data_IF_362899317127
#
_entry.id   IF_362899317127
#
_cell.length_a   1.000
_cell.length_b   1.000
_cell.length_c   1.000
_cell.angle_alpha   90.00
_cell.angle_beta   90.00
_cell.angle_gamma   90.00
#
_symmetry.space_group_name_H-M   'P 1'
#
loop_
_entity.id
_entity.type
_entity.pdbx_description
1 polymer ?
#
# COMPACT_ATOMS: atom_id res chain seq x y z
N UNK A 1 -26.61 13.02 -6.41
CA UNK A 1 -26.21 12.51 -7.61
C UNK A 1 -24.91 11.43 -7.34
N UNK A 2 -25.76 10.10 -7.77
CA UNK A 2 -24.96 8.61 -7.36
C UNK A 2 -24.51 8.44 -8.91
N UNK A 3 -23.29 8.98 -8.98
CA UNK A 3 -22.39 8.54 -10.12
C UNK A 3 -21.71 7.18 -9.18
N UNK A 4 -22.09 6.03 -9.82
CA UNK A 4 -21.29 4.92 -9.58
C UNK A 4 -20.08 4.80 -10.14
N UNK A 5 -19.12 5.59 -9.76
CA UNK A 5 -17.79 5.32 -10.38
C UNK A 5 -17.80 3.62 -10.06
N UNK A 6 -17.80 3.10 -11.94
CA UNK A 6 -17.54 1.58 -12.02
C UNK A 6 -16.13 1.27 -12.29
N UNK A 7 -15.72 0.39 -11.69
CA UNK A 7 -14.38 -0.02 -11.38
C UNK A 7 -14.28 -1.17 -12.94
N UNK A 8 -13.39 -1.17 -13.66
CA UNK A 8 -13.32 -1.71 -14.98
C UNK A 8 -11.83 -2.47 -14.88
N UNK A 9 -12.06 -3.38 -15.49
CA UNK A 9 -10.08 -3.95 -15.51
C UNK A 9 -9.39 -2.91 -16.05
N UNK A 10 -10.22 -2.36 -16.95
CA UNK A 10 -9.13 -2.08 -17.93
C UNK A 10 -8.63 -0.66 -16.95
N UNK A 11 -9.81 0.34 -15.96
CA UNK A 11 -9.30 1.32 -14.90
C UNK A 11 -8.27 0.25 -14.11
N UNK A 12 -8.27 -0.50 -13.80
CA UNK A 12 -7.59 -1.24 -12.22
C UNK A 12 -6.08 -1.29 -13.18
N UNK A 13 -6.07 -1.86 -14.48
CA UNK A 13 -4.53 -1.92 -14.98
C UNK A 13 -3.79 -0.83 -15.22
N UNK A 14 -4.71 0.47 -15.64
CA UNK A 14 -3.55 1.20 -15.63
C UNK A 14 -4.11 2.19 -14.55
N UNK A 15 -4.45 1.94 -13.58
CA UNK A 15 -4.24 2.63 -11.88
C UNK A 15 -2.52 1.64 -11.58
N UNK A 16 -2.42 0.79 -11.97
CA UNK A 16 -1.37 -0.07 -11.73
C UNK A 16 -0.40 0.37 -12.44
N UNK A 17 -0.49 0.40 -13.77
CA UNK A 17 0.66 1.06 -14.69
C UNK A 17 0.95 2.55 -14.01
N UNK A 18 0.22 3.52 -13.86
CA UNK A 18 0.49 4.09 -13.53
C UNK A 18 1.51 4.37 -12.04
N UNK A 19 1.10 3.68 -11.12
CA UNK A 19 1.97 3.24 -10.00
C UNK A 19 3.25 2.83 -10.38
N UNK A 20 3.35 2.17 -10.96
CA UNK A 20 4.61 1.26 -11.12
C UNK A 20 5.65 2.31 -11.76
N UNK A 21 5.13 3.21 -13.05
CA UNK A 21 6.07 4.34 -12.96
C UNK A 21 6.85 5.17 -12.47
N UNK A 22 6.15 5.08 -10.74
CA UNK A 22 6.91 6.02 -10.23
C UNK A 22 7.72 5.25 -9.23
N UNK A 23 9.01 5.57 -9.63
CA UNK A 23 9.68 5.07 -9.03
C UNK A 23 9.98 5.27 -7.27
N UNK A 24 9.65 4.68 -6.53
CA UNK A 24 10.13 5.30 -5.02
C UNK A 24 10.56 3.75 -4.37
N UNK A 25 12.15 4.30 -4.08
CA UNK A 25 12.97 2.78 -3.32
C UNK A 25 12.53 3.61 -2.07
N UNK A 26 12.72 2.63 -0.75
CA UNK A 26 12.56 3.02 0.27
C UNK A 26 12.99 4.25 0.77
N UNK A 27 12.29 5.49 1.52
CA UNK A 27 12.70 6.44 1.78
C UNK A 27 12.80 7.82 1.04
N UNK A 28 11.97 7.63 -0.14
CA UNK A 28 12.16 8.13 -1.25
C UNK A 28 10.61 7.69 -2.04
N UNK A 29 9.17 7.57 -1.24
CA UNK A 29 8.15 7.20 -1.74
C UNK A 29 6.64 8.65 -2.24
N UNK A 30 7.62 9.57 -1.03
CA UNK A 30 6.90 11.20 -1.62
C UNK A 30 5.71 10.86 -2.92
N UNK A 31 6.23 10.93 -4.12
CA UNK A 31 5.55 10.71 -5.44
C UNK A 31 4.21 9.57 -5.04
N UNK A 32 4.57 8.22 -4.32
CA UNK A 32 3.26 7.53 -4.52
C UNK A 32 2.68 8.25 -3.62
N UNK A 33 2.59 8.42 -2.47
CA UNK A 33 1.70 9.01 -1.33
C UNK A 33 1.26 10.26 -1.63
N UNK A 34 1.65 10.89 -2.28
CA UNK A 34 0.86 12.03 -3.63
C UNK A 34 -0.17 11.19 -4.59
N UNK A 35 0.24 10.85 -4.98
CA UNK A 35 -0.53 9.69 -6.08
C UNK A 35 -1.71 8.96 -5.71
N UNK A 36 -1.81 8.49 -4.43
CA UNK A 36 -2.56 7.65 -3.59
C UNK A 36 -3.52 8.61 -3.05
N UNK A 37 -3.16 9.60 -2.36
CA UNK A 37 -3.82 11.17 -1.88
C UNK A 37 -5.15 11.30 -2.95
N UNK A 38 -4.29 11.70 -4.38
CA UNK A 38 -4.90 12.26 -5.36
C UNK A 38 -6.23 10.98 -5.80
N UNK A 39 -5.57 9.80 -6.02
CA UNK A 39 -6.76 8.70 -5.93
C UNK A 39 -7.77 8.18 -4.71
N UNK A 40 -7.31 8.58 -3.50
CA UNK A 40 -8.51 8.85 -2.35
C UNK A 40 -9.79 9.35 -2.50
N UNK A 41 -9.08 10.82 -2.76
CA UNK A 41 -9.75 11.94 -2.70
C UNK A 41 -10.85 11.52 -4.55
N UNK A 42 -10.53 10.59 -5.81
CA UNK A 42 -11.09 10.89 -6.70
C UNK A 42 -11.97 9.32 -6.33
N UNK A 43 -11.72 8.42 -5.49
CA UNK A 43 -12.31 7.31 -5.27
C UNK A 43 -13.94 7.71 -3.80
N UNK A 44 -13.34 9.06 -3.31
CA UNK A 44 -14.29 9.68 -2.84
C UNK A 44 -14.07 8.45 -1.27
N UNK A 45 -12.67 8.80 -0.78
CA UNK A 45 -12.14 8.13 0.61
C UNK A 45 -12.37 10.22 1.34
N UNK A 46 -12.37 9.87 2.79
CA UNK A 46 -12.44 10.66 3.44
C UNK A 46 -11.29 10.77 4.62
N UNK A 47 -11.13 12.18 5.17
CA UNK A 47 -9.67 11.61 5.94
C UNK A 47 -8.35 11.80 5.27
N UNK A 48 -8.40 12.31 4.09
CA UNK A 48 -7.05 11.71 3.46
C UNK A 48 -5.88 12.92 4.30
N UNK A 49 -4.71 12.04 4.27
CA UNK A 49 -3.23 12.65 5.01
C UNK A 49 -2.51 11.50 4.65
N UNK A 50 -0.98 12.99 4.12
CA UNK A 50 0.13 11.78 4.67
C UNK A 50 0.89 12.37 6.14
N UNK A 51 1.34 11.46 6.84
CA UNK A 51 1.54 11.57 8.30
C UNK A 51 3.37 12.49 8.56
N UNK A 52 3.42 12.35 9.19
CA UNK A 52 4.98 13.18 9.34
C UNK A 52 6.07 12.31 9.27
N UNK A 53 5.93 11.00 9.20
CA UNK A 53 6.89 10.23 8.84
C UNK A 53 6.63 9.69 7.18
N UNK A 54 5.57 10.04 6.16
CA UNK A 54 5.12 10.10 5.22
C UNK A 54 4.06 8.96 4.77
N UNK A 55 3.49 8.17 5.86
CA UNK A 55 2.14 6.99 5.38
C UNK A 55 1.12 7.84 5.14
N UNK A 56 0.81 7.35 3.72
CA UNK A 56 -0.69 7.71 3.38
C UNK A 56 -1.45 7.18 3.98
N UNK A 57 -3.00 8.09 4.89
CA UNK A 57 -3.61 7.36 5.83
C UNK A 57 -4.93 7.70 4.91
N UNK A 58 -5.99 7.44 4.86
CA UNK A 58 -7.23 7.78 4.31
C UNK A 58 -8.59 6.82 4.91
N UNK A 59 -9.96 7.29 5.03
CA UNK A 59 -11.01 6.53 5.47
C UNK A 59 -11.82 6.57 4.44
N UNK A 60 -12.61 5.52 4.66
CA UNK A 60 -14.37 5.70 3.87
C UNK A 60 -14.75 4.37 4.94
N UNK A 61 -16.08 4.71 4.77
CA UNK A 61 -17.53 4.66 5.08
C UNK A 61 -17.50 5.01 7.13
N UNK A 62 -18.16 4.17 7.78
CA UNK A 62 -18.84 4.77 9.27
C UNK A 62 -18.75 3.61 9.94
N UNK A 63 -18.80 3.51 11.34
CA UNK A 63 -18.83 2.69 12.42
C UNK A 63 -17.86 0.92 12.43
N UNK A 64 -18.68 0.52 12.86
CA UNK A 64 -17.88 -0.83 12.78
C UNK A 64 -18.42 -1.84 12.49
N UNK A 65 -17.72 -3.39 11.94
CA UNK A 65 -16.70 -3.08 12.48
C UNK A 65 -15.62 -2.18 11.51
N UNK A 66 -14.65 -2.03 12.31
CA UNK A 66 -13.22 -0.99 11.83
C UNK A 66 -11.86 -1.75 11.09
N UNK A 67 -11.56 -1.77 9.89
CA UNK A 67 -10.85 -2.46 9.20
C UNK A 67 -9.95 -1.51 8.81
N UNK A 68 -8.71 -2.19 8.67
CA UNK A 68 -7.22 -1.96 8.50
C UNK A 68 -6.82 -2.44 7.31
N UNK A 69 -6.35 -1.89 6.46
CA UNK A 69 -6.11 -2.22 4.74
C UNK A 69 -4.59 -1.42 4.88
N UNK A 70 -3.56 -2.29 4.95
CA UNK A 70 -2.17 -1.19 4.91
C UNK A 70 -1.53 -2.29 3.76
N UNK A 71 -0.08 -2.21 2.85
CA UNK A 71 0.35 -2.24 2.08
C UNK A 71 1.35 -1.37 1.98
N UNK A 72 2.49 -1.09 1.61
CA UNK A 72 3.78 -0.59 1.79
C UNK A 72 3.99 0.24 0.22
N UNK A 73 4.62 1.55 0.08
CA UNK A 73 4.50 2.35 -1.15
C UNK A 73 6.11 2.17 -1.67
N UNK A 74 7.25 1.81 -0.62
CA UNK A 74 8.36 1.46 -1.51
C UNK A 74 8.81 0.48 -1.77
N UNK A 75 9.62 -0.06 -2.46
CA UNK A 75 10.53 -0.97 -3.22
C UNK A 75 11.98 -0.67 -2.86
N UNK A 76 12.36 -2.13 -3.18
CA UNK A 76 14.00 -2.35 -3.33
C UNK A 76 14.23 -1.46 -4.36
N UNK A 77 15.95 -0.84 -3.97
CA UNK A 77 16.26 -0.72 -5.37
C UNK A 77 16.44 -1.35 -6.55
N UNK A 78 16.60 -0.16 -7.46
CA UNK A 78 16.84 -0.50 -9.05
C UNK A 78 15.41 -0.47 -10.21
N UNK A 79 15.86 0.11 -11.34
CA UNK A 79 15.03 -0.14 -12.11
C UNK A 79 14.09 -0.88 -12.99
N UNK A 80 12.99 -1.01 -13.02
CA UNK A 80 12.63 -1.88 -14.09
C UNK A 80 11.56 -1.16 -15.21
N UNK A 81 12.08 -1.19 -16.58
CA UNK A 81 10.88 -0.69 -17.51
C UNK A 81 9.80 -1.58 -17.22
N UNK A 82 8.63 -0.14 -17.10
CA UNK A 82 7.48 -0.59 -16.99
C UNK A 82 6.57 -0.87 -18.58
N UNK A 83 6.48 -2.28 -18.72
CA UNK A 83 6.05 -2.86 -20.33
C UNK A 83 4.55 -3.68 -20.10
N UNK A 84 4.21 -3.91 -20.98
CA UNK A 84 2.94 -4.77 -20.63
C UNK A 84 3.33 -5.81 -22.13
N UNK A 85 3.16 -6.74 -22.00
CA UNK A 85 3.38 -8.40 -22.55
C UNK A 85 2.42 -9.39 -22.76
N UNK A 86 1.34 -9.31 -23.36
CA UNK A 86 0.07 -10.17 -23.44
C UNK A 86 -0.57 -9.83 -22.05
N UNK A 87 -1.03 -10.84 -21.19
CA UNK A 87 -1.69 -10.37 -19.89
C UNK A 87 -0.71 -10.43 -18.71
N UNK A 88 0.43 -10.28 -19.07
CA UNK A 88 1.59 -9.65 -17.63
C UNK A 88 2.18 -8.42 -18.09
N UNK A 89 2.13 -7.44 -16.84
CA UNK A 89 2.57 -6.43 -16.82
C UNK A 89 4.07 -6.35 -15.37
N UNK A 90 4.97 -6.06 -16.03
CA UNK A 90 6.09 -5.84 -15.32
C UNK A 90 6.74 -3.97 -15.40
N UNK A 91 7.34 -4.56 -13.93
CA UNK A 91 7.67 -3.09 -13.06
C UNK A 91 8.29 -3.46 -11.97
N UNK A 92 9.17 -2.55 -11.68
CA UNK A 92 9.62 -2.64 -9.99
C UNK A 92 8.23 -2.46 -9.63
N UNK A 93 8.25 -3.08 -8.07
CA UNK A 93 6.79 -3.04 -7.45
C UNK A 93 5.60 -3.75 -7.82
N UNK A 94 5.69 -4.74 -9.16
CA UNK A 94 4.56 -5.28 -9.78
C UNK A 94 3.89 -6.46 -9.23
N UNK A 95 4.73 -6.89 -8.29
CA UNK A 95 4.39 -8.05 -7.14
C UNK A 95 4.11 -7.54 -5.94
N UNK A 96 5.65 -6.84 -5.79
CA UNK A 96 6.09 -6.51 -4.09
C UNK A 96 6.20 -4.89 -4.26
N UNK A 97 5.07 -4.28 -3.82
CA UNK A 97 3.68 -4.43 -3.10
C UNK A 97 3.16 -3.68 -3.57
N UNK A 98 3.29 -2.73 -4.94
CA UNK A 98 2.30 -2.03 -5.38
C UNK A 98 0.86 -2.54 -5.91
N UNK A 99 1.00 -3.85 -6.52
CA UNK A 99 -0.41 -4.43 -6.82
C UNK A 99 -1.09 -4.72 -5.85
N UNK A 100 -0.91 -5.51 -4.55
CA UNK A 100 -1.76 -5.65 -3.66
C UNK A 100 -2.95 -4.34 -3.37
N UNK A 101 -1.43 -3.30 -2.63
CA UNK A 101 -2.08 -1.85 -2.39
C UNK A 101 -3.06 -1.28 -3.18
N UNK A 102 -3.04 -1.31 -4.87
CA UNK A 102 -3.90 -0.91 -5.61
C UNK A 102 -4.75 -1.50 -5.50
N UNK A 103 -4.85 -3.01 -5.36
CA UNK A 103 -5.83 -3.71 -5.11
C UNK A 103 -6.94 -3.78 -3.70
N UNK A 104 -6.02 -2.83 -2.78
CA UNK A 104 -6.74 -3.11 -1.57
C UNK A 104 -7.62 -1.71 -1.73
N UNK A 105 -6.73 -0.48 -2.10
CA UNK A 105 -7.63 0.69 -2.86
C UNK A 105 -8.62 0.20 -3.27
N UNK A 106 -8.61 0.25 -4.04
CA UNK A 106 -10.07 -0.45 -5.11
C UNK A 106 -10.88 -1.37 -4.63
N UNK A 107 -10.52 -2.17 -4.00
CA UNK A 107 -11.36 -3.32 -2.81
C UNK A 107 -11.86 -2.04 -1.81
N UNK A 108 -11.87 -1.42 -1.47
CA UNK A 108 -11.87 -0.38 -0.26
C UNK A 108 -13.00 0.81 -1.06
N UNK A 109 -12.77 0.61 -1.98
CA UNK A 109 -13.91 2.01 -2.88
C UNK A 109 -15.26 2.00 -3.07
N UNK A 110 -15.12 -0.45 -2.89
CA UNK A 110 -16.55 -0.45 -3.67
C UNK A 110 -17.64 -0.72 -2.20
N UNK A 111 -17.15 -0.64 -1.19
CA UNK A 111 -18.13 -1.00 -0.39
C UNK A 111 -18.69 -0.56 0.30
N UNK A 112 -19.98 -0.41 0.80
CA UNK A 112 -21.02 0.27 1.57
C UNK A 112 -20.34 0.75 2.59
N UNK A 113 -20.77 2.36 2.34
CA UNK A 113 -20.40 3.27 3.35
C UNK A 113 -20.89 3.37 4.89
N UNK A 114 -22.28 2.22 5.14
CA UNK A 114 -22.99 2.41 6.59
C UNK A 114 -22.22 1.05 7.05
N UNK A 115 -21.49 -0.23 6.48
CA UNK A 115 -21.25 -1.64 6.91
C UNK A 115 -20.24 -1.28 7.75
N UNK A 116 -19.35 -0.32 8.04
CA UNK A 116 -18.25 -0.46 9.03
C UNK A 116 -17.17 0.75 8.29
N UNK A 117 -15.75 0.82 8.95
CA UNK A 117 -15.17 2.04 8.63
C UNK A 117 -13.70 0.99 7.93
N UNK A 118 -13.38 1.43 6.80
CA UNK A 118 -12.29 1.30 6.66
C UNK A 118 -10.84 2.01 6.51
N UNK A 119 -9.85 2.05 7.23
CA UNK A 119 -8.47 2.67 6.99
C UNK A 119 -7.92 2.17 5.88
N UNK A 120 -7.79 3.12 5.12
CA UNK A 120 -6.30 2.59 4.37
C UNK A 120 -5.10 3.33 4.93
N UNK A 121 -3.78 2.46 4.17
CA UNK A 121 -2.91 2.78 4.65
C UNK A 121 -1.75 2.60 3.57
N UNK A 122 -1.34 3.54 2.64
CA UNK A 122 0.20 3.01 1.89
C UNK A 122 1.35 3.24 3.14
N UNK A 123 1.97 2.32 3.44
CA UNK A 123 3.24 2.53 4.67
C UNK A 123 4.33 2.91 3.78
N UNK A 124 5.62 4.04 4.47
CA UNK A 124 6.75 3.47 4.13
C UNK A 124 8.00 3.34 4.59
N UNK A 125 9.11 2.88 4.31
CA UNK A 125 9.93 1.80 4.58
C UNK A 125 9.66 0.69 5.12
N UNK A 126 9.06 -0.24 4.72
CA UNK A 126 8.34 -1.38 4.86
C UNK A 126 9.73 -2.20 4.21
N UNK A 127 10.30 -2.11 3.47
CA UNK A 127 12.03 -2.70 2.53
C UNK A 127 13.06 -2.38 3.07
N UNK A 128 13.02 -1.36 4.34
CA UNK A 128 14.59 -0.86 5.01
C UNK A 128 13.77 -1.10 6.46
N UNK A 129 13.36 -0.19 7.27
CA UNK A 129 13.14 0.09 8.74
C UNK A 129 12.34 -0.09 9.30
N UNK A 130 11.33 -0.76 8.93
CA UNK A 130 9.98 -0.25 8.69
C UNK A 130 9.22 0.70 9.39
N UNK A 131 9.91 1.95 9.00
CA UNK A 131 9.55 3.27 9.89
C UNK A 131 8.21 3.75 10.14
N UNK A 132 7.37 3.51 8.72
CA UNK A 132 5.86 3.72 8.79
C UNK A 132 5.06 2.86 9.54
N UNK A 133 5.05 1.88 9.43
CA UNK A 133 4.25 0.55 10.56
C UNK A 133 4.71 0.60 11.88
N UNK A 134 6.11 1.29 12.71
CA UNK A 134 6.20 1.51 13.28
C UNK A 134 5.72 2.58 14.22
N UNK A 135 5.39 3.83 12.90
CA UNK A 135 4.75 4.96 13.41
C UNK A 135 3.42 4.70 13.59
N UNK A 136 2.78 3.89 12.85
CA UNK A 136 1.51 3.96 12.64
C UNK A 136 1.21 2.71 14.00
N UNK A 137 1.79 1.91 14.43
CA UNK A 137 1.71 1.44 16.06
C UNK A 137 1.36 2.07 17.00
N UNK A 138 2.24 3.26 16.96
CA UNK A 138 2.25 3.95 17.91
C UNK A 138 1.43 5.17 18.22
N UNK A 139 0.51 5.06 17.10
CA UNK A 139 -1.25 6.01 16.80
C UNK A 139 -2.20 5.64 17.72
N UNK A 140 -2.15 4.43 17.85
CA UNK A 140 -3.27 3.61 18.71
C UNK A 140 -4.41 3.07 17.45
N UNK A 141 -4.62 3.41 16.84
CA UNK A 141 -5.72 3.32 15.63
C UNK A 141 -6.72 2.21 16.49
N UNK A 142 -8.15 3.03 16.63
CA UNK A 142 -9.05 1.86 17.23
C UNK A 142 -9.14 1.14 15.35
N UNK A 143 -8.73 -0.27 15.78
CA UNK A 143 -9.41 -1.10 14.93
C UNK A 143 -9.94 -2.40 14.96
N UNK A 144 -10.52 -3.39 14.58
CA UNK A 144 -10.74 -4.32 14.91
C UNK A 144 -10.05 -5.74 14.45
N UNK A 145 -9.62 -5.33 12.47
CA UNK A 145 -9.56 -6.14 11.73
C UNK A 145 -7.82 -5.45 11.42
N UNK A 146 -7.14 -6.23 10.93
CA UNK A 146 -5.90 -5.39 9.80
C UNK A 146 -6.08 -6.88 8.70
N UNK A 147 -5.90 -6.22 7.86
CA UNK A 147 -5.35 -7.25 6.29
C UNK A 147 -3.90 -6.08 5.95
N UNK A 148 -2.82 -7.11 5.65
CA UNK A 148 -1.26 -6.58 4.74
C UNK A 148 -1.45 -7.06 3.48
N UNK A 149 -1.26 -6.18 2.53
CA UNK A 149 -1.04 -6.26 1.25
C UNK A 149 0.25 -7.09 1.01
N UNK A 150 0.33 -8.28 0.75
CA UNK A 150 1.74 -8.92 0.44
C UNK A 150 1.59 -9.60 -0.81
N UNK A 151 2.61 -10.18 -1.48
CA UNK A 151 2.31 -11.18 -2.83
C UNK A 151 2.39 -12.74 -1.84
N UNK A 152 1.22 -12.69 -1.44
CA UNK A 152 0.84 -14.43 -0.27
C UNK A 152 0.24 -15.23 -1.76
N UNK A 153 -0.13 -14.91 -3.06
CA UNK A 153 -0.81 -15.48 -3.88
C UNK A 153 -2.53 -14.86 -3.85
N UNK A 154 -3.35 -15.35 -5.15
CA UNK A 154 -4.52 -15.05 -5.16
C UNK A 154 -5.97 -15.43 -4.29
N UNK A 155 -5.49 -16.86 -3.71
CA UNK A 155 -6.33 -17.49 -3.11
C UNK A 155 -6.16 -17.45 -2.03
N UNK A 156 -4.97 -17.69 -1.31
CA UNK A 156 -4.63 -18.05 -0.04
C UNK A 156 -4.27 -16.45 0.74
N UNK A 157 -4.56 -16.89 2.36
CA UNK A 157 -4.34 -15.83 3.46
C UNK A 157 -3.33 -16.35 3.90
N UNK A 158 -2.66 -15.43 4.52
CA UNK A 158 -1.05 -15.92 5.24
C UNK A 158 -1.30 -15.26 6.14
N UNK A 159 -1.93 -16.37 7.42
CA UNK A 159 -1.72 -16.01 8.88
C UNK A 159 -0.88 -16.20 10.21
N UNK A 160 0.42 -16.45 9.09
CA UNK A 160 1.57 -16.14 10.29
C UNK A 160 2.64 -16.28 9.33
N UNK A 161 3.87 -15.83 9.85
CA UNK A 161 5.22 -15.24 9.41
C UNK A 161 6.37 -15.61 9.99
N UNK A 162 7.51 -16.04 9.28
CA UNK A 162 8.64 -16.13 10.05
C UNK A 162 9.42 -14.71 10.61
N UNK A 163 9.78 -14.88 11.56
CA UNK A 163 10.49 -13.59 12.08
C UNK A 163 11.97 -13.66 11.23
N UNK A 164 12.57 -12.45 11.35
CA UNK A 164 14.10 -11.58 10.42
C UNK A 164 14.91 -11.77 11.47
N UNK A 165 15.80 -12.00 11.42
CA UNK A 165 17.11 -11.37 12.48
C UNK A 165 17.87 -11.03 11.60
N UNK A 166 18.40 -9.76 11.33
CA UNK A 166 19.13 -9.19 10.97
C UNK A 166 20.65 -8.90 11.49
N UNK A 167 22.06 -9.36 11.36
CA UNK A 167 23.17 -9.35 11.91
C UNK A 167 24.11 -8.73 10.81
N UNK A 168 24.95 -7.50 11.93
CA UNK A 168 25.66 -6.70 10.68
C UNK A 168 27.07 -6.78 11.78
N UNK A 169 28.20 -7.55 11.39
CA UNK A 169 29.37 -7.62 12.16
C UNK A 169 30.28 -6.68 11.17
N UNK A 170 31.18 -6.26 11.99
CA UNK A 170 32.07 -5.39 11.25
C UNK A 170 33.33 -5.61 12.14
N UNK A 171 34.44 -5.71 11.08
CA UNK A 171 35.69 -6.75 11.57
C UNK A 171 36.90 -5.50 11.15
N UNK A 172 37.58 -4.93 12.21
CA UNK A 172 38.75 -4.31 11.67
C UNK A 172 39.80 -5.50 11.69
N UNK A 173 40.07 -5.84 10.24
CA UNK A 173 41.66 -5.91 10.07
C UNK A 173 42.87 -5.27 9.99
N UNK A 174 43.39 -5.40 11.14
CA UNK A 174 44.95 -4.50 11.34
C UNK A 174 45.81 -4.63 10.15
N UNK A 175 46.56 -3.58 9.73
CA UNK A 175 47.66 -3.26 8.64
C UNK A 175 48.64 -4.70 9.13
#
# INVERSE_FOLDING_TARGET
>A
MDSSFTITPRFSIKLLEKALRLYTPSLAERPMAEFLADKCDDLGFENVRIDEVGNLIATIGSGSPRVLLCGHMDTVPGKVKVRKEGDYLYGRGASDAKAPLMAMLLAASTVHRNNGTIIFVGAVDEEGNATGIKNLAKQKLDIDYAVFGEPSGITQVTIAYKGRIAINLKVNVGD
#
